data_IF_824696145145
#
_entry.id   IF_824696145145
#
_cell.length_a   1.000
_cell.length_b   1.000
_cell.length_c   1.000
_cell.angle_alpha   90.00
_cell.angle_beta   90.00
_cell.angle_gamma   90.00
#
_symmetry.space_group_name_H-M   'P 1'
#
loop_
_entity.id
_entity.type
_entity.pdbx_description
1 polymer ?
#
# COMPACT_ATOMS: atom_id res chain seq x y z
N UNK A 1 29.74 -40.51 -15.60
CA UNK A 1 29.39 -40.10 -13.85
C UNK A 1 28.92 -39.02 -14.38
N UNK A 2 27.49 -38.75 -14.20
CA UNK A 2 27.15 -37.63 -14.34
C UNK A 2 27.41 -36.62 -13.44
N UNK A 3 28.05 -35.39 -12.66
CA UNK A 3 27.89 -34.70 -11.89
C UNK A 3 26.81 -33.78 -11.84
N UNK A 4 25.49 -34.12 -11.06
CA UNK A 4 24.38 -33.32 -10.86
C UNK A 4 26.00 -31.93 -10.64
N UNK A 5 25.72 -30.69 -10.97
CA UNK A 5 25.83 -29.44 -10.17
C UNK A 5 24.74 -28.84 -9.48
N UNK A 6 24.49 -29.93 -8.30
CA UNK A 6 23.52 -28.93 -7.31
C UNK A 6 23.35 -28.28 -6.94
N UNK A 7 22.92 -26.80 -7.16
CA UNK A 7 22.72 -25.47 -6.29
C UNK A 7 21.97 -25.70 -4.91
N UNK A 8 23.03 -25.46 -3.95
CA UNK A 8 22.78 -25.57 -2.09
C UNK A 8 21.67 -24.69 -2.06
N UNK A 9 20.57 -24.61 -1.78
CA UNK A 9 19.55 -23.68 -1.27
C UNK A 9 19.21 -23.91 0.13
N UNK A 10 18.76 -22.98 1.10
CA UNK A 10 18.60 -22.67 2.26
C UNK A 10 16.89 -22.71 2.01
N UNK A 11 16.27 -23.57 3.20
CA UNK A 11 15.47 -23.11 3.47
C UNK A 11 14.54 -22.80 4.36
N UNK A 12 13.50 -22.05 4.55
CA UNK A 12 13.24 -21.11 6.11
C UNK A 12 11.71 -21.65 6.13
N UNK A 13 11.60 -22.03 7.47
CA UNK A 13 9.94 -22.58 7.77
C UNK A 13 9.78 -21.50 8.66
N UNK A 14 8.50 -20.87 8.77
CA UNK A 14 7.86 -19.77 9.03
C UNK A 14 6.65 -20.36 9.78
N UNK A 15 6.00 -20.72 10.57
CA UNK A 15 4.85 -21.09 11.16
C UNK A 15 3.73 -19.29 11.65
N UNK A 16 3.19 -18.53 11.09
CA UNK A 16 2.20 -17.44 11.27
C UNK A 16 1.14 -17.30 12.62
N UNK A 17 1.82 -16.70 13.53
CA UNK A 17 0.84 -16.66 14.38
C UNK A 17 -0.69 -16.18 14.22
N UNK A 18 -0.85 -15.37 13.16
CA UNK A 18 -2.23 -15.01 13.05
C UNK A 18 -3.49 -15.67 12.24
N UNK A 19 -2.84 -17.04 11.61
CA UNK A 19 -4.08 -17.47 11.47
C UNK A 19 -2.88 -19.32 11.37
N UNK A 20 -2.12 -19.62 12.25
CA UNK A 20 -1.47 -21.23 12.45
C UNK A 20 -0.89 -21.80 11.31
N UNK A 21 -0.91 -21.16 9.97
CA UNK A 21 -0.36 -21.21 8.87
C UNK A 21 1.03 -21.61 8.59
N UNK A 22 1.86 -22.76 8.01
CA UNK A 22 3.13 -22.77 7.86
C UNK A 22 3.48 -22.32 6.68
N UNK A 23 4.15 -21.43 6.61
CA UNK A 23 4.92 -21.34 5.31
C UNK A 23 6.59 -21.86 5.15
N UNK A 24 6.78 -21.70 3.77
CA UNK A 24 8.09 -22.80 3.72
C UNK A 24 8.90 -21.52 2.52
N UNK A 25 10.07 -21.05 2.85
CA UNK A 25 10.63 -20.24 1.69
C UNK A 25 11.98 -20.85 1.23
N UNK A 26 12.01 -20.49 0.25
CA UNK A 26 13.65 -21.13 -0.30
C UNK A 26 14.21 -19.74 -1.09
N UNK A 27 15.71 -19.63 -0.34
CA UNK A 27 16.22 -18.36 -0.74
C UNK A 27 18.25 -18.93 -0.72
N UNK A 28 18.48 -18.30 -1.84
CA UNK A 28 19.81 -18.40 -2.22
C UNK A 28 20.56 -17.66 -1.14
N UNK A 29 20.21 -16.90 -0.37
CA UNK A 29 20.52 -15.72 0.83
C UNK A 29 20.88 -17.13 2.01
N UNK A 30 22.42 -16.66 2.07
CA UNK A 30 23.04 -17.34 3.48
C UNK A 30 23.37 -16.45 4.47
N UNK A 31 23.06 -15.13 3.84
CA UNK A 31 23.82 -13.51 5.01
C UNK A 31 22.97 -13.32 6.05
N UNK A 32 21.68 -12.78 5.03
CA UNK A 32 20.35 -12.45 5.87
C UNK A 32 19.57 -13.34 7.20
N UNK A 33 19.13 -12.80 8.08
CA UNK A 33 18.43 -13.43 9.50
C UNK A 33 17.13 -13.86 8.60
N UNK A 34 16.72 -15.34 8.99
CA UNK A 34 15.64 -15.97 8.23
C UNK A 34 14.15 -14.83 8.61
N UNK A 35 13.76 -13.94 10.02
CA UNK A 35 13.24 -13.22 10.08
C UNK A 35 13.40 -12.05 9.00
N UNK A 36 14.32 -11.81 8.52
CA UNK A 36 13.92 -10.61 7.85
C UNK A 36 13.74 -11.19 5.53
N UNK A 37 14.28 -12.47 5.57
CA UNK A 37 13.76 -13.04 4.34
C UNK A 37 12.16 -13.28 4.14
N UNK A 38 11.65 -13.51 5.57
CA UNK A 38 9.89 -13.58 5.72
C UNK A 38 9.49 -12.45 5.29
N UNK A 39 10.21 -11.33 5.46
CA UNK A 39 9.61 -10.11 5.47
C UNK A 39 9.90 -9.66 4.14
N UNK A 40 10.71 -9.53 3.88
CA UNK A 40 10.83 -9.75 2.19
C UNK A 40 10.18 -10.65 1.22
N UNK A 41 9.57 -11.57 1.82
CA UNK A 41 8.35 -12.28 1.10
C UNK A 41 7.32 -12.00 1.58
N UNK A 42 7.07 -11.23 2.55
CA UNK A 42 5.68 -10.28 2.73
C UNK A 42 5.70 -8.92 1.73
N UNK A 43 7.08 -8.69 1.49
CA UNK A 43 7.02 -7.53 1.14
C UNK A 43 6.54 -7.51 -0.57
N UNK A 44 7.06 -8.86 -1.26
CA UNK A 44 6.64 -9.14 -2.09
C UNK A 44 5.04 -9.19 -2.74
N UNK A 45 4.49 -9.33 -1.41
CA UNK A 45 2.92 -9.18 -1.81
C UNK A 45 2.53 -7.30 -2.03
N UNK A 46 3.16 -6.82 -1.29
CA UNK A 46 3.16 -5.43 -2.00
C UNK A 46 3.17 -4.99 -2.59
N UNK A 47 4.00 -5.25 -3.81
CA UNK A 47 3.87 -5.04 -5.29
C UNK A 47 2.70 -5.31 -6.11
N UNK A 48 2.26 -6.53 -5.80
CA UNK A 48 0.95 -7.26 -6.26
C UNK A 48 -0.50 -6.18 -5.78
N UNK A 49 -0.49 -5.58 -4.77
CA UNK A 49 -1.02 -4.74 -4.19
C UNK A 49 -0.97 -3.11 -5.23
N UNK A 50 0.33 -2.83 -5.63
CA UNK A 50 0.46 -1.68 -6.21
C UNK A 50 0.13 -1.90 -7.69
N UNK A 51 0.55 -2.60 -8.34
CA UNK A 51 -0.20 -3.53 -9.58
C UNK A 51 -1.76 -3.49 -9.40
N UNK A 52 -2.39 -3.56 -8.41
CA UNK A 52 -3.80 -4.06 -8.69
C UNK A 52 -4.35 -2.44 -8.46
N UNK A 53 -3.45 -1.21 -7.57
CA UNK A 53 -3.94 -0.09 -8.22
C UNK A 53 -3.58 0.60 -9.00
N UNK A 54 -2.98 0.34 -9.88
CA UNK A 54 -2.39 1.33 -10.94
C UNK A 54 -3.92 0.86 -12.15
N UNK A 55 -4.45 -0.90 -12.07
CA UNK A 55 -5.28 -1.27 -12.84
C UNK A 55 -6.97 -0.62 -12.65
N UNK A 56 -6.48 -0.66 -10.99
CA UNK A 56 -8.47 0.14 -10.70
C UNK A 56 -8.85 1.32 -10.19
N UNK A 57 -7.80 1.78 -9.88
CA UNK A 57 -7.81 3.37 -9.05
C UNK A 57 -7.21 4.16 -10.35
N UNK A 58 -5.91 3.63 -10.44
CA UNK A 58 -5.32 4.84 -11.84
C UNK A 58 -5.84 4.53 -13.26
N UNK A 59 -6.66 3.63 -13.43
CA UNK A 59 -7.14 3.00 -15.04
C UNK A 59 -5.96 2.47 -15.43
N UNK A 60 -5.25 2.24 -15.20
CA UNK A 60 -4.18 2.09 -16.18
C UNK A 60 -3.88 0.56 -16.31
N UNK A 61 -4.39 0.17 -17.67
CA UNK A 61 -4.84 -1.80 -17.65
C UNK A 61 -3.19 -2.05 -18.60
N UNK A 62 -3.50 -1.13 -19.74
CA UNK A 62 -2.26 -1.38 -21.17
C UNK A 62 -0.87 -0.83 -20.81
N UNK A 63 -0.80 -1.37 -21.38
CA UNK A 63 0.55 -0.42 -21.87
C UNK A 63 0.76 0.80 -23.03
N UNK A 64 1.19 1.96 -23.17
CA UNK A 64 0.80 3.29 -23.89
C UNK A 64 1.20 2.44 -25.41
N UNK A 65 2.13 1.66 -25.98
CA UNK A 65 2.37 1.06 -26.88
C UNK A 65 3.41 -0.50 -26.91
N UNK A 66 2.98 -0.82 -27.58
CA UNK A 66 3.74 -2.21 -28.44
C UNK A 66 5.32 -2.63 -27.99
N UNK A 67 6.32 -1.43 -28.21
CA UNK A 67 7.70 -1.47 -28.41
C UNK A 67 8.75 -1.52 -26.87
N UNK A 68 9.45 -1.99 -27.04
CA UNK A 68 10.02 -2.42 -25.69
C UNK A 68 10.32 -1.00 -24.91
N UNK A 69 10.75 -0.50 -25.41
CA UNK A 69 11.02 0.82 -25.23
C UNK A 69 9.75 1.28 -24.70
N UNK A 70 8.91 1.53 -24.74
CA UNK A 70 7.62 2.05 -24.83
C UNK A 70 7.29 1.40 -23.84
N UNK A 71 6.98 0.02 -22.99
CA UNK A 71 7.05 -0.33 -22.19
C UNK A 71 7.90 -0.14 -20.68
N UNK A 72 9.10 0.04 -21.38
CA UNK A 72 10.30 0.76 -20.31
C UNK A 72 9.74 2.29 -19.33
N UNK A 73 9.22 3.25 -20.52
CA UNK A 73 8.74 4.06 -20.56
C UNK A 73 7.76 4.47 -19.75
N UNK A 74 6.74 3.28 -19.71
CA UNK A 74 5.23 3.28 -19.12
C UNK A 74 5.78 2.58 -17.87
N UNK A 75 6.32 1.60 -17.53
CA UNK A 75 6.80 1.17 -16.04
C UNK A 75 7.59 2.38 -15.36
N UNK A 76 8.20 2.90 -15.79
CA UNK A 76 9.02 4.11 -15.05
C UNK A 76 7.99 5.48 -14.46
N UNK A 77 7.02 5.31 -15.60
CA UNK A 77 6.08 6.81 -15.34
C UNK A 77 4.99 6.13 -14.12
N UNK A 78 4.56 4.73 -14.46
CA UNK A 78 3.82 3.69 -13.09
C UNK A 78 4.54 4.16 -11.58
N UNK A 79 5.85 4.26 -11.62
CA UNK A 79 6.68 4.10 -10.21
C UNK A 79 6.34 5.26 -9.79
N UNK A 80 6.87 6.29 -11.09
CA UNK A 80 6.76 7.97 -10.33
C UNK A 80 5.64 8.47 -10.30
N UNK A 81 4.36 7.71 -11.25
CA UNK A 81 3.03 8.10 -10.44
C UNK A 81 2.43 7.63 -9.05
N UNK A 82 3.24 6.38 -8.98
CA UNK A 82 3.35 5.25 -7.52
C UNK A 82 4.02 6.30 -6.07
N UNK A 83 5.05 6.91 -6.34
CA UNK A 83 5.76 7.18 -5.56
C UNK A 83 5.62 8.79 -5.40
N UNK A 84 5.15 9.62 -6.02
CA UNK A 84 4.83 10.90 -5.69
C UNK A 84 3.74 11.16 -4.72
N UNK A 85 2.59 10.78 -5.15
CA UNK A 85 1.59 11.07 -4.01
C UNK A 85 2.04 9.78 -3.07
N UNK A 86 2.68 9.07 -2.96
CA UNK A 86 2.89 8.41 -1.86
C UNK A 86 4.08 9.84 -0.56
N UNK A 87 4.83 10.13 -1.78
CA UNK A 87 5.86 11.27 -1.08
C UNK A 87 5.07 12.61 -0.59
N UNK A 88 3.62 12.80 -1.80
CA UNK A 88 3.19 14.16 -1.00
C UNK A 88 2.26 13.74 0.22
N UNK A 89 1.55 12.63 0.53
CA UNK A 89 0.89 12.09 1.65
C UNK A 89 1.32 11.92 2.64
N UNK A 90 2.97 11.55 2.50
CA UNK A 90 3.54 12.12 3.97
C UNK A 90 4.42 13.83 4.29
N UNK A 91 4.35 14.28 3.03
CA UNK A 91 4.82 15.79 2.96
C UNK A 91 3.35 16.82 3.87
N UNK A 92 2.32 16.37 3.49
CA UNK A 92 0.86 16.86 3.93
C UNK A 92 0.98 16.06 5.30
N UNK A 93 0.92 14.99 5.88
CA UNK A 93 0.99 14.37 7.31
C UNK A 93 1.59 15.59 7.89
N UNK A 94 2.95 15.88 7.65
CA UNK A 94 4.13 16.75 8.36
C UNK A 94 3.72 18.08 8.33
N UNK A 95 3.34 18.57 7.58
CA UNK A 95 3.25 20.32 7.15
C UNK A 95 1.25 20.46 7.81
N UNK A 96 0.76 19.75 7.24
CA UNK A 96 -0.73 20.40 7.48
C UNK A 96 -1.46 19.20 8.38
N UNK A 97 -1.02 18.49 8.80
CA UNK A 97 -1.63 17.82 10.10
C UNK A 97 -2.95 16.78 9.35
N UNK A 98 -3.04 16.71 8.10
CA UNK A 98 -4.00 15.90 7.86
C UNK A 98 -3.95 14.26 7.64
N UNK A 99 -4.81 13.41 7.76
CA UNK A 99 -4.90 11.98 8.04
C UNK A 99 -6.40 11.93 7.49
N UNK A 100 -6.38 10.32 6.71
CA UNK A 100 -6.95 9.81 6.00
C UNK A 100 -8.16 8.90 7.39
N UNK A 101 -8.56 9.78 8.32
CA UNK A 101 -9.55 9.00 9.24
C UNK A 101 -10.17 7.71 9.19
N UNK A 102 -11.20 7.95 7.55
CA UNK A 102 -11.36 6.66 7.26
C UNK A 102 -11.00 5.82 6.90
N UNK A 103 -9.56 5.26 6.39
CA UNK A 103 -8.76 3.84 6.54
C UNK A 103 -7.90 3.73 7.90
N UNK A 104 -7.75 4.98 8.73
CA UNK A 104 -7.62 4.75 10.12
C UNK A 104 -8.11 3.99 10.48
N UNK A 105 -9.46 4.15 10.96
CA UNK A 105 -10.90 3.98 10.96
C UNK A 105 -10.74 1.96 10.58
N UNK A 106 -10.84 1.98 9.44
CA UNK A 106 -10.80 1.00 8.76
C UNK A 106 -9.95 0.09 9.22
N UNK A 107 -8.20 0.54 9.05
CA UNK A 107 -7.24 -0.28 9.66
C UNK A 107 -7.09 -0.78 10.78
N UNK A 108 -7.88 0.06 12.08
CA UNK A 108 -8.15 -0.46 13.24
C UNK A 108 -9.14 -1.31 13.51
N UNK A 109 -9.94 -1.52 12.57
CA UNK A 109 -11.18 -2.63 12.48
C UNK A 109 -11.12 -3.51 12.03
N UNK A 110 -9.88 -3.73 11.67
CA UNK A 110 -9.36 -4.95 10.49
C UNK A 110 -8.02 -5.38 11.79
N UNK A 111 -7.24 -4.74 12.10
CA UNK A 111 -6.55 -5.16 13.57
C UNK A 111 -6.98 -5.62 14.79
N UNK A 112 -8.41 -5.23 15.36
CA UNK A 112 -9.34 -5.95 15.95
C UNK A 112 -9.71 -7.00 15.63
N UNK A 113 -10.09 -7.13 14.59
CA UNK A 113 -10.26 -8.60 13.50
C UNK A 113 -9.32 -9.36 13.90
N UNK A 114 -7.90 -9.18 13.61
CA UNK A 114 -6.92 -9.99 13.58
C UNK A 114 -6.47 -10.64 14.85
N UNK A 115 -7.15 -10.03 15.93
CA UNK A 115 -6.81 -10.83 17.44
C UNK A 115 -7.48 -11.96 17.80
N UNK A 116 -7.59 -12.56 16.56
CA UNK A 116 -7.65 -14.51 16.67
C UNK A 116 -7.38 -14.95 17.64
N UNK A 117 -7.98 -14.94 18.68
CA UNK A 117 -8.35 -15.84 19.74
C UNK A 117 -7.89 -17.35 19.38
N UNK A 118 -6.64 -17.95 18.97
CA UNK A 118 -6.78 -19.18 18.99
C UNK A 118 -7.27 -19.94 20.68
N UNK A 119 -8.82 -20.41 20.40
CA UNK A 119 -9.61 -21.49 21.39
C UNK A 119 -8.72 -22.46 21.11
N UNK A 120 -7.62 -23.11 21.45
CA UNK A 120 -6.78 -24.03 21.49
C UNK A 120 -5.94 -23.62 22.78
N UNK A 121 -6.00 -24.23 23.78
CA UNK A 121 -4.99 -24.30 25.18
C UNK A 121 -5.04 -23.13 25.76
N UNK A 122 -6.21 -22.30 26.17
CA UNK A 122 -6.72 -21.33 27.27
C UNK A 122 -5.65 -20.31 27.85
N UNK A 123 -4.44 -20.18 26.60
CA UNK A 123 -3.72 -19.24 26.62
C UNK A 123 -3.61 -18.39 25.81
N UNK A 124 -4.48 -16.88 26.19
CA UNK A 124 -4.32 -15.67 25.57
C UNK A 124 -2.84 -15.26 25.40
N UNK A 125 -2.40 -15.65 24.37
CA UNK A 125 -0.91 -14.94 23.56
C UNK A 125 -1.32 -13.70 22.70
N UNK A 126 -1.50 -12.67 23.21
CA UNK A 126 -1.28 -11.48 22.18
C UNK A 126 0.19 -11.75 21.63
N UNK A 127 0.56 -12.38 20.88
CA UNK A 127 1.42 -12.68 19.72
C UNK A 127 1.59 -11.23 18.60
N UNK A 128 1.91 -10.14 19.12
CA UNK A 128 2.39 -9.01 18.23
C UNK A 128 3.77 -9.33 17.87
N UNK A 129 3.49 -9.68 16.44
CA UNK A 129 4.74 -10.56 15.68
C UNK A 129 5.37 -9.41 15.07
N UNK A 130 6.65 -9.30 15.20
CA UNK A 130 7.37 -8.21 14.41
C UNK A 130 6.70 -8.63 12.90
N UNK A 131 6.58 -9.49 12.31
CA UNK A 131 6.32 -9.84 11.01
C UNK A 131 5.10 -9.11 10.70
N UNK A 132 4.49 -9.18 11.75
CA UNK A 132 3.15 -8.74 11.41
C UNK A 132 3.02 -7.28 11.59
N UNK A 133 3.53 -6.87 12.54
CA UNK A 133 3.26 -5.47 13.01
C UNK A 133 4.19 -4.59 12.31
N UNK A 134 4.93 -4.93 11.93
CA UNK A 134 6.39 -4.47 10.90
C UNK A 134 6.19 -3.29 9.67
N UNK A 135 5.09 -4.15 9.42
CA UNK A 135 4.13 -3.17 7.87
C UNK A 135 2.58 -3.14 8.24
N UNK A 136 2.36 -2.04 9.00
CA UNK A 136 0.87 -1.31 9.41
C UNK A 136 0.58 -0.68 8.13
N UNK A 137 1.93 0.08 7.26
CA UNK A 137 1.50 1.40 6.01
C UNK A 137 0.54 0.86 4.67
N UNK A 138 -0.46 1.68 4.70
CA UNK A 138 -1.23 1.04 3.35
C UNK A 138 -0.17 1.00 1.94
N UNK A 139 -0.03 -0.08 1.95
CA UNK A 139 0.23 -0.16 0.73
C UNK A 139 -0.16 0.51 -0.71
N UNK A 140 -0.96 0.72 -0.62
CA UNK A 140 -2.11 1.31 -1.79
C UNK A 140 -2.37 2.63 -0.78
N UNK A 141 -2.73 3.24 -2.25
CA UNK A 141 -3.55 4.99 -1.74
C UNK A 141 -4.77 4.91 -1.86
N UNK A 142 -5.37 5.42 -1.59
CA UNK A 142 -6.88 5.27 -1.45
C UNK A 142 -7.41 5.86 -2.50
N UNK A 143 -8.43 5.52 -2.51
CA UNK A 143 -8.91 5.75 -4.32
C UNK A 143 -9.52 7.52 -4.26
N UNK A 144 -10.00 7.97 -2.98
CA UNK A 144 -10.48 9.26 -2.88
C UNK A 144 -9.67 10.09 -2.95
N UNK A 145 -7.89 9.47 -1.93
CA UNK A 145 -7.00 10.54 -2.22
C UNK A 145 -6.58 10.34 -3.56
N UNK A 146 -6.32 10.09 -4.30
CA UNK A 146 -5.97 9.25 -6.17
C UNK A 146 -6.65 10.57 -6.40
N UNK A 147 -8.21 10.46 -6.70
CA UNK A 147 -9.16 11.21 -7.33
C UNK A 147 -8.72 12.90 -6.79
N UNK A 148 -8.94 13.15 -5.36
CA UNK A 148 -8.40 14.51 -5.14
C UNK A 148 -7.08 14.93 -5.97
N UNK A 149 -5.98 14.27 -5.56
CA UNK A 149 -4.63 14.73 -6.53
C UNK A 149 -5.09 15.06 -7.88
N UNK A 150 -5.51 14.02 -8.60
CA UNK A 150 -5.97 14.34 -9.92
C UNK A 150 -6.42 15.87 -10.37
N UNK A 151 -7.53 15.67 -9.47
CA UNK A 151 -8.61 16.73 -9.66
C UNK A 151 -7.63 18.13 -9.23
N UNK A 152 -6.97 18.07 -8.29
CA UNK A 152 -5.85 19.46 -7.99
C UNK A 152 -5.26 19.75 -8.80
N UNK A 153 -4.26 18.73 -10.01
CA UNK A 153 -3.45 18.80 -10.71
C UNK A 153 -3.84 19.43 -11.82
N UNK A 154 -4.89 19.92 -12.31
CA UNK A 154 -6.07 20.82 -13.13
C UNK A 154 -6.26 21.68 -12.76
N UNK A 155 -6.64 21.78 -11.49
CA UNK A 155 -7.53 22.88 -10.73
C UNK A 155 -6.42 24.03 -10.55
N UNK A 156 -6.66 25.44 -10.80
CA UNK A 156 -6.21 26.42 -10.13
C UNK A 156 -7.00 26.86 -8.73
N UNK A 157 -6.43 26.45 -7.32
CA UNK A 157 -7.14 27.06 -6.43
C UNK A 157 -5.95 26.79 -5.65
N UNK A 158 -6.39 28.12 -4.48
CA UNK A 158 -5.40 28.01 -3.38
C UNK A 158 -5.16 26.80 -2.70
N UNK A 159 -3.99 26.89 -2.04
CA UNK A 159 -3.34 26.01 -1.17
C UNK A 159 -4.45 25.56 -0.55
N UNK A 160 -4.83 26.60 0.35
CA UNK A 160 -5.40 26.53 1.80
C UNK A 160 -7.08 25.99 1.49
N UNK A 161 -7.43 26.14 0.00
CA UNK A 161 -8.64 25.63 -0.34
C UNK A 161 -8.87 24.28 -0.35
N UNK A 162 -7.43 23.89 -0.96
CA UNK A 162 -7.43 22.46 -1.49
C UNK A 162 -6.84 21.75 0.12
N UNK A 163 -6.39 21.86 0.58
CA UNK A 163 -6.23 21.61 2.15
C UNK A 163 -7.54 21.32 2.91
N UNK A 164 -8.34 22.43 3.06
CA UNK A 164 -9.54 21.98 3.01
C UNK A 164 -10.67 21.12 2.38
N UNK A 165 -10.55 20.99 1.11
CA UNK A 165 -11.00 20.01 0.36
C UNK A 165 -10.59 19.03 1.23
N UNK A 166 -9.50 18.62 1.25
CA UNK A 166 -8.70 17.31 1.31
C UNK A 166 -9.63 16.54 2.42
N UNK A 167 -9.51 17.57 3.53
CA UNK A 167 -10.03 17.21 5.12
C UNK A 167 -11.30 16.78 5.11
N UNK A 168 -11.90 17.13 4.47
CA UNK A 168 -13.61 16.76 4.04
C UNK A 168 -13.70 15.78 3.53
N UNK A 169 -13.16 15.16 2.02
CA UNK A 169 -13.04 14.04 1.54
C UNK A 169 -12.30 12.56 2.74
N UNK A 170 -11.50 13.12 3.39
CA UNK A 170 -11.04 12.07 4.50
C UNK A 170 -11.53 12.29 5.88
N UNK A 171 -12.29 12.98 6.13
CA UNK A 171 -13.57 13.17 7.27
C UNK A 171 -14.76 12.13 6.82
N UNK A 172 -14.98 12.05 5.68
CA UNK A 172 -16.45 11.21 5.13
C UNK A 172 -17.71 11.66 4.55
N UNK A 173 -17.07 13.61 4.87
CA UNK A 173 -18.18 14.66 4.32
C UNK A 173 -18.80 14.82 2.94
N UNK A 174 -19.43 13.94 2.22
CA UNK A 174 -19.66 13.80 1.13
C UNK A 174 -20.55 14.79 0.76
N UNK A 175 -21.11 16.02 1.40
CA UNK A 175 -22.05 16.58 1.32
C UNK A 175 -21.69 17.40 0.14
N UNK A 176 -20.30 17.98 -0.26
CA UNK A 176 -19.35 18.90 -1.11
C UNK A 176 -19.17 18.85 -2.54
N UNK A 177 -19.55 17.28 -2.86
CA UNK A 177 -19.04 16.44 -4.24
C UNK A 177 -20.20 17.48 -5.34
N UNK A 178 -20.81 17.83 -4.72
CA UNK A 178 -22.07 17.82 -5.95
C UNK A 178 -22.25 19.74 -6.63
N UNK A 179 -21.81 20.70 -5.61
CA UNK A 179 -22.16 21.87 -5.96
C UNK A 179 -21.27 22.33 -6.87
N UNK A 180 -21.36 22.51 -8.63
CA UNK A 180 -20.68 23.37 -9.23
C UNK A 180 -20.50 24.76 -8.95
N UNK A 181 -19.33 25.01 -9.05
CA UNK A 181 -18.63 26.39 -8.51
C UNK A 181 -18.95 27.35 -9.41
N UNK A 182 -20.13 27.59 -9.10
CA UNK A 182 -20.96 28.99 -10.24
C UNK A 182 -19.45 29.95 -10.37
N UNK A 183 -19.76 29.99 -11.44
CA UNK A 183 -18.96 31.24 -12.22
C UNK A 183 -19.27 32.47 -11.53
N UNK A 184 -18.41 32.75 -10.97
CA UNK A 184 -18.28 34.66 -10.75
C UNK A 184 -16.89 35.43 -11.54
N UNK A 185 -17.52 35.60 -12.91
CA UNK A 185 -16.79 36.41 -13.40
C UNK A 185 -17.39 37.67 -13.02
N UNK A 186 -16.04 38.37 -12.75
CA UNK A 186 -16.09 39.79 -12.63
C UNK A 186 -14.38 39.95 -12.48
#
# INVERSE_FOLDING_TARGET
MGASNGVTLRRIVYMNPEDDATYTYLTNDNTLPACQIVLLYKHRWDIEKIFHQFKSKMSERKSWASSLQAKQIHAIFECLAHNLPLLFEQYLSQTEGVRDEIEENKQQGRAKGGLVVSMAQGVIRVVRNFINTALTRATQRTQRFIRWVRVGIYKQAPWSDSIVRLREVWAGDYLSFSTPIHSQSR
#
